data_IF_713552671737
#
_entry.id   IF_713552671737
#
_cell.length_a   1.000
_cell.length_b   1.000
_cell.length_c   1.000
_cell.angle_alpha   90.00
_cell.angle_beta   90.00
_cell.angle_gamma   90.00
#
_symmetry.space_group_name_H-M   'P 1'
#
loop_
_entity.id
_entity.type
_entity.pdbx_description
1 polymer ?
#
# COMPACT_ATOMS: atom_id res chain seq x y z
N UNK A 1 65.78 -46.32 23.57
CA UNK A 1 66.51 -45.77 22.48
C UNK A 1 66.42 -44.69 21.87
N UNK A 2 67.28 -43.81 21.79
CA UNK A 2 67.60 -42.75 21.18
C UNK A 2 67.49 -42.66 19.36
N UNK A 3 66.48 -42.05 18.78
CA UNK A 3 66.83 -41.07 17.37
C UNK A 3 66.00 -40.06 17.33
N UNK A 4 66.15 -38.89 17.53
CA UNK A 4 65.61 -37.74 16.32
C UNK A 4 66.72 -37.33 15.96
N UNK A 5 66.56 -36.11 14.71
CA UNK A 5 65.60 -35.36 14.42
C UNK A 5 65.62 -35.21 12.65
N UNK A 6 64.88 -33.82 12.73
CA UNK A 6 65.09 -32.59 11.51
C UNK A 6 64.28 -33.00 10.13
N UNK A 7 63.09 -31.98 10.56
CA UNK A 7 63.23 -30.77 9.97
C UNK A 7 63.87 -29.85 9.01
N UNK A 8 62.91 -28.87 8.33
CA UNK A 8 62.92 -28.18 7.24
C UNK A 8 61.49 -27.33 6.99
N UNK A 9 61.06 -26.35 7.34
CA UNK A 9 61.49 -25.31 7.69
C UNK A 9 61.26 -24.56 5.92
N UNK A 10 60.70 -23.30 5.81
CA UNK A 10 59.74 -22.54 6.85
C UNK A 10 59.19 -21.17 6.12
N UNK A 11 58.36 -20.33 6.79
CA UNK A 11 57.99 -19.03 6.82
C UNK A 11 57.89 -18.39 5.35
N UNK A 12 56.90 -17.28 5.81
CA UNK A 12 56.56 -16.41 6.24
C UNK A 12 55.47 -15.16 5.67
N UNK A 13 54.55 -14.46 5.76
CA UNK A 13 54.97 -13.23 6.29
C UNK A 13 53.03 -12.37 6.07
N UNK A 14 52.60 -11.98 6.81
CA UNK A 14 51.56 -11.00 7.05
C UNK A 14 52.08 -10.05 6.05
N UNK A 15 50.96 -9.02 5.63
CA UNK A 15 50.17 -8.08 6.00
C UNK A 15 49.12 -7.06 4.75
N UNK A 16 48.36 -6.75 5.45
CA UNK A 16 48.09 -5.06 4.78
C UNK A 16 46.77 -5.49 3.71
N UNK A 17 45.30 -5.02 4.70
CA UNK A 17 44.75 -3.59 4.05
C UNK A 17 44.63 -3.72 2.40
N UNK A 18 43.48 -4.42 1.78
CA UNK A 18 42.21 -3.22 0.95
C UNK A 18 41.00 -3.52 1.36
N UNK A 19 40.54 -2.03 2.15
CA UNK A 19 39.43 -1.64 2.02
C UNK A 19 39.44 -1.01 0.39
N UNK A 20 38.15 -1.53 0.04
CA UNK A 20 38.13 -0.96 -1.11
C UNK A 20 36.18 -1.47 -1.61
N UNK A 21 35.50 -0.54 -1.00
CA UNK A 21 34.30 -0.71 -1.43
C UNK A 21 33.47 -1.72 -2.48
N UNK A 22 32.21 -2.82 -1.62
CA UNK A 22 31.71 -3.13 -2.46
C UNK A 22 30.25 -2.94 -1.25
N UNK A 23 29.55 -1.72 -1.40
CA UNK A 23 28.27 -1.76 -0.87
C UNK A 23 27.18 -2.15 -1.63
N UNK A 24 27.41 -3.49 -2.00
CA UNK A 24 26.26 -3.80 -2.14
C UNK A 24 25.37 -4.63 -1.56
N UNK A 25 24.20 -4.19 -1.60
CA UNK A 25 23.02 -5.10 -1.25
C UNK A 25 23.05 -5.72 -0.04
N UNK A 26 22.85 -5.19 0.97
CA UNK A 26 21.90 -5.90 2.22
C UNK A 26 20.97 -5.11 2.22
N UNK A 27 19.97 -4.74 1.38
CA UNK A 27 18.27 -4.89 1.35
C UNK A 27 17.78 -6.59 2.22
N UNK A 28 17.81 -6.26 3.35
CA UNK A 28 17.21 -7.38 4.16
C UNK A 28 15.98 -7.81 3.39
N UNK A 29 15.83 -8.83 2.70
CA UNK A 29 15.18 -9.92 2.57
C UNK A 29 13.58 -9.58 2.89
N UNK A 30 12.80 -8.82 2.38
CA UNK A 30 11.12 -8.90 2.69
C UNK A 30 10.74 -10.18 2.71
N UNK A 31 11.24 -10.81 4.14
CA UNK A 31 10.41 -12.42 3.91
C UNK A 31 9.57 -13.13 3.37
N UNK A 32 8.76 -13.37 2.36
CA UNK A 32 7.47 -13.75 1.76
C UNK A 32 6.90 -14.11 3.64
N UNK A 33 6.01 -13.30 3.84
CA UNK A 33 5.12 -13.88 4.76
C UNK A 33 3.69 -14.39 4.38
N UNK A 34 3.91 -15.38 3.97
CA UNK A 34 2.64 -16.62 3.28
C UNK A 34 3.10 -17.50 4.08
N UNK A 35 2.10 -17.36 5.98
CA UNK A 35 1.44 -18.15 6.41
C UNK A 35 0.30 -19.34 5.75
N UNK A 36 0.03 -20.24 6.11
CA UNK A 36 -1.08 -20.53 5.94
C UNK A 36 -2.23 -20.16 6.01
N UNK A 37 -2.61 -19.17 5.60
CA UNK A 37 -4.19 -18.13 6.19
C UNK A 37 -5.28 -18.82 5.92
N UNK A 38 -5.85 -19.12 7.24
CA UNK A 38 -7.33 -19.93 6.82
C UNK A 38 -8.29 -18.81 6.19
N UNK A 39 -8.93 -18.90 5.24
CA UNK A 39 -9.78 -17.72 4.58
C UNK A 39 -10.93 -16.94 5.30
N UNK A 40 -11.05 -17.62 6.73
CA UNK A 40 -11.63 -16.56 7.72
C UNK A 40 -10.94 -15.03 8.10
N UNK A 41 -9.45 -15.53 8.42
CA UNK A 41 -8.70 -14.80 8.86
C UNK A 41 -8.15 -13.29 7.82
N UNK A 42 -8.58 -13.86 6.35
CA UNK A 42 -8.52 -12.58 5.21
C UNK A 42 -9.16 -11.35 5.54
N UNK A 43 -10.52 -11.46 6.41
CA UNK A 43 -11.53 -10.38 7.22
C UNK A 43 -10.83 -9.45 8.41
N UNK A 44 -10.06 -9.71 8.74
CA UNK A 44 -9.98 -9.72 10.59
C UNK A 44 -8.90 -8.69 9.83
N UNK A 45 -9.49 -7.18 10.81
CA UNK A 45 -9.30 -6.16 10.77
C UNK A 45 -7.70 -5.90 11.44
N UNK A 46 -6.84 -6.16 10.78
CA UNK A 46 -4.86 -5.92 11.83
C UNK A 46 -4.40 -4.72 11.89
N UNK A 47 -5.09 -3.42 11.10
CA UNK A 47 -5.03 -2.42 11.35
C UNK A 47 -6.00 -1.27 11.21
N UNK A 48 -5.92 -0.61 12.39
CA UNK A 48 -6.89 0.54 12.46
C UNK A 48 -6.73 2.15 12.16
N UNK A 49 -6.82 3.03 11.48
CA UNK A 49 -6.43 4.38 11.58
C UNK A 49 -7.09 5.15 10.99
N UNK A 50 -7.75 6.09 12.43
CA UNK A 50 -8.74 7.15 12.16
C UNK A 50 -10.25 6.06 11.97
N UNK A 51 -11.28 6.15 10.64
CA UNK A 51 -12.57 5.91 10.57
C UNK A 51 -11.97 4.21 9.66
N UNK A 52 -10.92 4.02 9.46
CA UNK A 52 -10.82 3.19 8.94
C UNK A 52 -9.96 2.00 9.28
N UNK A 53 -10.90 0.58 9.00
CA UNK A 53 -10.23 -0.63 9.25
C UNK A 53 -9.20 -1.14 8.16
N UNK A 54 -8.26 -1.87 8.34
CA UNK A 54 -7.56 -2.39 7.03
C UNK A 54 -7.51 -4.02 7.53
N UNK A 55 -7.81 -4.64 6.86
CA UNK A 55 -7.75 -6.05 6.80
C UNK A 55 -6.90 -6.88 6.18
N UNK A 56 -6.34 -8.11 6.67
CA UNK A 56 -5.15 -8.26 6.15
C UNK A 56 -5.31 -8.69 4.58
N UNK A 57 -6.78 -8.72 3.82
CA UNK A 57 -6.97 -8.55 2.37
C UNK A 57 -6.32 -7.63 2.08
N UNK A 58 -6.69 -6.70 2.98
CA UNK A 58 -6.81 -5.24 2.13
C UNK A 58 -4.92 -5.44 2.37
N UNK A 59 -4.37 -5.46 3.61
CA UNK A 59 -2.90 -4.91 2.91
C UNK A 59 -2.37 -6.36 2.02
N UNK A 60 -2.76 -7.21 1.94
CA UNK A 60 -1.83 -8.38 0.96
C UNK A 60 -2.44 -8.10 -0.74
N UNK A 61 -3.29 -6.47 -0.88
CA UNK A 61 -3.06 -5.57 -1.61
C UNK A 61 -2.39 -4.96 -2.54
N UNK A 62 -1.52 -4.31 -1.34
CA UNK A 62 -0.28 -3.71 -1.35
C UNK A 62 1.09 -4.66 -1.93
N UNK A 63 1.09 -5.65 -2.27
CA UNK A 63 1.77 -6.82 -2.66
C UNK A 63 1.74 -6.89 -4.37
N UNK A 64 2.92 -6.34 -4.68
CA UNK A 64 3.02 -6.22 -6.09
C UNK A 64 3.19 -8.04 -6.73
N UNK A 65 3.63 -9.11 -5.85
CA UNK A 65 4.03 -10.21 -6.32
C UNK A 65 3.06 -10.76 -5.11
N UNK A 66 2.00 -11.47 -5.54
CA UNK A 66 1.55 -12.66 -4.53
C UNK A 66 1.91 -14.02 -5.06
N UNK A 67 2.11 -15.04 -4.35
CA UNK A 67 2.28 -16.61 -4.62
C UNK A 67 0.87 -16.94 -5.03
N UNK A 68 0.89 -17.80 -6.29
CA UNK A 68 -0.61 -18.42 -6.69
C UNK A 68 -1.98 -18.38 -5.98
N UNK A 69 -1.21 -19.72 -5.06
CA UNK A 69 -2.11 -19.78 -3.68
C UNK A 69 -2.70 -18.92 -2.86
N UNK A 70 -1.99 -17.62 -2.57
CA UNK A 70 -2.65 -16.57 -1.94
C UNK A 70 -3.37 -15.69 -2.97
N UNK A 71 -3.01 -15.86 -3.68
CA UNK A 71 -4.14 -15.35 -4.95
C UNK A 71 -5.12 -15.38 -5.21
N UNK A 72 -5.36 -16.93 -5.26
CA UNK A 72 -6.50 -18.19 -5.28
C UNK A 72 -7.57 -17.46 -4.16
N UNK A 73 -6.81 -17.92 -3.02
CA UNK A 73 -7.53 -17.69 -2.06
C UNK A 73 -7.91 -16.02 -1.57
N UNK A 74 -7.36 -14.81 -2.27
CA UNK A 74 -7.89 -13.40 -1.90
C UNK A 74 -9.21 -13.17 -3.04
N UNK A 75 -8.91 -13.79 -4.30
CA UNK A 75 -10.30 -14.31 -5.13
C UNK A 75 -11.68 -14.85 -4.50
N UNK A 76 -11.25 -15.56 -3.63
CA UNK A 76 -12.04 -16.57 -3.14
C UNK A 76 -12.62 -15.89 -2.09
N UNK A 77 -12.34 -14.53 -1.43
CA UNK A 77 -13.33 -13.42 -0.86
C UNK A 77 -13.83 -12.32 -1.30
N UNK A 78 -12.85 -11.90 -2.23
CA UNK A 78 -13.21 -10.24 -3.04
C UNK A 78 -12.97 -10.62 -4.69
N UNK A 79 -13.74 -11.12 -5.19
CA UNK A 79 -13.86 -11.94 -6.84
C UNK A 79 -13.51 -10.75 -7.69
N UNK A 80 -13.41 -9.27 -7.33
CA UNK A 80 -12.93 -8.50 -7.87
C UNK A 80 -11.42 -7.96 -7.61
N UNK A 81 -10.74 -8.92 -6.67
CA UNK A 81 -9.26 -8.72 -6.63
C UNK A 81 -8.41 -8.91 -7.78
N UNK A 82 -7.55 -7.95 -7.78
CA UNK A 82 -6.37 -8.10 -9.11
C UNK A 82 -5.27 -7.91 -8.14
N UNK A 83 -4.43 -8.32 -8.55
CA UNK A 83 -2.97 -8.18 -8.17
C UNK A 83 -1.86 -6.82 -8.34
N UNK A 84 -1.65 -6.01 -7.85
CA UNK A 84 -0.98 -4.98 -8.22
C UNK A 84 -2.07 -3.80 -7.95
N UNK A 85 -3.22 -4.34 -7.67
CA UNK A 85 -4.46 -2.99 -7.10
C UNK A 85 -4.65 -2.91 -6.23
N UNK A 86 -4.40 -1.70 -5.86
CA UNK A 86 -4.47 -1.56 -4.06
C UNK A 86 -6.46 -1.40 -3.64
N UNK A 87 -6.84 -2.22 -2.57
CA UNK A 87 -8.03 -1.57 -2.40
C UNK A 87 -8.26 -0.34 -1.57
N UNK A 88 -9.32 0.07 -1.85
CA UNK A 88 -10.26 1.47 -1.05
C UNK A 88 -9.42 1.67 -0.16
N UNK A 89 -10.33 0.59 0.94
CA UNK A 89 -9.84 1.06 2.07
C UNK A 89 -8.18 1.08 2.59
N UNK A 90 -7.72 0.20 1.88
CA UNK A 90 -5.81 0.95 1.91
C UNK A 90 -5.62 2.54 1.60
N UNK A 91 -6.62 2.71 0.58
CA UNK A 91 -6.49 4.28 -0.36
C UNK A 91 -6.86 5.69 0.59
N UNK A 92 -7.65 4.86 1.64
CA UNK A 92 -8.80 5.58 2.24
C UNK A 92 -7.85 5.86 3.87
N UNK A 93 -7.36 4.55 4.00
CA UNK A 93 -6.36 4.85 5.73
C UNK A 93 -5.31 5.70 5.40
N UNK A 94 -4.39 5.47 4.06
CA UNK A 94 -3.26 6.40 3.73
C UNK A 94 -3.70 8.27 3.52
N UNK A 95 -4.71 7.87 2.80
CA UNK A 95 -5.31 9.35 2.92
C UNK A 95 -5.66 10.26 4.12
N UNK A 96 -6.30 9.34 5.00
CA UNK A 96 -6.55 9.75 6.43
C UNK A 96 -5.21 10.36 7.58
N UNK A 97 -4.23 9.02 7.20
CA UNK A 97 -2.62 9.36 7.77
C UNK A 97 -2.28 11.09 7.04
N UNK A 98 -2.65 11.26 6.04
CA UNK A 98 -2.20 12.75 5.25
C UNK A 98 -2.76 13.24 5.56
N UNK A 99 -4.07 13.23 6.26
CA UNK A 99 -4.97 14.59 6.73
C UNK A 99 -4.38 14.46 8.07
N UNK A 100 -4.80 13.64 8.83
CA UNK A 100 -3.80 13.64 10.33
C UNK A 100 -2.73 14.23 10.69
N UNK A 101 -1.56 14.12 9.76
CA UNK A 101 -0.31 14.61 9.46
C UNK A 101 -0.18 16.19 8.85
N UNK A 102 -1.22 16.65 8.43
CA UNK A 102 -0.77 17.86 7.66
C UNK A 102 -2.74 18.81 7.88
N UNK A 103 -3.20 19.05 8.55
CA UNK A 103 -3.95 20.23 9.04
C UNK A 103 -4.20 21.03 7.95
N UNK A 104 -3.72 21.33 6.58
CA UNK A 104 -4.18 22.16 5.76
C UNK A 104 -4.50 21.24 4.45
N UNK A 105 -4.57 19.62 4.72
CA UNK A 105 -4.72 18.83 3.90
C UNK A 105 -6.81 17.99 4.25
N UNK A 106 -7.49 18.31 3.53
CA UNK A 106 -8.86 17.45 3.55
C UNK A 106 -9.21 16.41 2.66
N UNK A 107 -9.23 15.19 2.72
CA UNK A 107 -9.11 13.74 2.13
C UNK A 107 -10.92 13.91 2.09
N UNK A 108 -10.82 13.31 0.78
CA UNK A 108 -12.28 13.02 0.61
C UNK A 108 -12.72 11.12 0.17
N UNK A 109 -13.41 10.26 0.96
CA UNK A 109 -13.61 9.09 1.06
C UNK A 109 -14.10 8.80 -0.83
N UNK A 110 -13.81 7.48 -0.89
CA UNK A 110 -13.79 6.86 -2.30
C UNK A 110 -14.98 6.65 -2.39
N UNK A 111 -16.09 6.35 -1.60
CA UNK A 111 -17.18 6.39 -1.61
C UNK A 111 -18.12 7.87 -1.79
N UNK A 112 -17.60 8.71 -1.66
CA UNK A 112 -17.92 9.75 -1.59
C UNK A 112 -17.61 10.80 -3.03
N UNK A 113 -16.37 10.11 -3.60
CA UNK A 113 -15.99 10.41 -4.83
C UNK A 113 -16.70 9.73 -5.94
N UNK A 114 -17.18 8.81 -5.45
CA UNK A 114 -18.47 7.74 -6.52
C UNK A 114 -19.19 8.20 -6.77
N UNK A 115 -20.04 8.80 -5.09
CA UNK A 115 -21.19 9.43 -5.70
C UNK A 115 -20.87 10.71 -6.43
N UNK A 116 -19.96 11.83 -6.24
CA UNK A 116 -19.86 12.88 -7.18
C UNK A 116 -19.72 12.62 -8.51
N UNK A 117 -18.93 11.40 -8.43
CA UNK A 117 -18.29 11.28 -9.91
C UNK A 117 -20.12 10.91 -11.05
N UNK A 118 -21.42 10.41 -10.20
CA UNK A 118 -22.19 9.97 -10.93
C UNK A 118 -23.43 11.28 -10.19
N UNK A 119 -22.55 12.50 -10.26
CA UNK A 119 -23.87 13.88 -9.88
C UNK A 119 -24.65 13.81 -8.53
N UNK A 120 -24.36 13.28 -8.03
CA UNK A 120 -25.08 12.95 -6.56
C UNK A 120 -24.83 13.73 -5.59
N UNK A 121 -25.69 14.57 -4.76
CA UNK A 121 -25.29 15.61 -4.14
C UNK A 121 -24.21 14.69 -2.81
N UNK A 122 -23.15 15.45 -2.15
CA UNK A 122 -22.52 14.85 -1.50
C UNK A 122 -22.61 15.87 0.15
N UNK A 123 -24.04 16.35 0.28
CA UNK A 123 -24.33 17.53 1.66
C UNK A 123 -23.54 17.27 2.95
N UNK A 124 -23.53 15.94 3.24
CA UNK A 124 -22.52 15.22 4.72
C UNK A 124 -21.48 15.24 4.38
N UNK A 125 -20.40 15.37 3.60
CA UNK A 125 -19.35 15.37 3.30
C UNK A 125 -18.52 16.08 4.61
N UNK A 126 -18.61 17.23 4.79
CA UNK A 126 -17.58 18.12 5.64
C UNK A 126 -18.56 18.65 6.73
N UNK A 127 -19.76 17.59 7.23
CA UNK A 127 -20.83 18.67 8.34
C UNK A 127 -19.66 19.67 9.19
N UNK A 128 -18.80 18.85 9.76
CA UNK A 128 -17.88 19.08 10.99
C UNK A 128 -16.60 19.71 10.73
N UNK A 129 -15.88 19.80 9.34
CA UNK A 129 -15.03 19.96 9.31
C UNK A 129 -15.02 22.24 8.60
N UNK A 130 -13.81 22.57 9.29
CA UNK A 130 -13.85 23.71 8.58
C UNK A 130 -13.21 23.89 6.94
N UNK A 131 -13.63 23.87 6.14
CA UNK A 131 -13.00 23.78 4.49
C UNK A 131 -12.21 25.12 4.33
N UNK A 132 -12.80 26.32 5.04
CA UNK A 132 -11.92 27.80 4.63
C UNK A 132 -10.05 27.69 5.15
N UNK A 133 -9.82 26.59 6.15
CA UNK A 133 -8.88 26.58 6.76
C UNK A 133 -8.44 25.37 6.15
N UNK A 134 -8.46 25.04 4.59
CA UNK A 134 -7.72 23.80 3.86
C UNK A 134 -7.43 24.51 2.70
N UNK A 135 -6.33 23.68 2.12
CA UNK A 135 -5.53 24.31 1.26
C UNK A 135 -5.78 23.34 -0.17
N UNK A 136 -5.71 22.06 0.54
CA UNK A 136 -5.88 21.27 -0.68
C UNK A 136 -7.16 19.95 -0.46
N UNK A 137 -7.66 19.92 -1.32
CA UNK A 137 -8.80 18.43 -0.90
C UNK A 137 -8.05 17.29 -2.18
N UNK A 138 -7.85 16.14 -1.37
CA UNK A 138 -7.64 15.23 -1.97
C UNK A 138 -8.92 14.04 -2.08
N UNK A 139 -9.04 13.06 -2.79
CA UNK A 139 -9.82 12.38 -3.19
C UNK A 139 -9.20 11.65 -4.26
N UNK A 140 -9.33 9.91 -3.72
CA UNK A 140 -8.83 8.79 -4.78
C UNK A 140 -10.23 8.81 -5.68
N UNK A 141 -9.60 9.11 -6.98
CA UNK A 141 -10.63 8.73 -8.52
C UNK A 141 -10.48 7.54 -8.88
N UNK A 142 -11.28 6.68 -8.83
CA UNK A 142 -11.18 5.59 -9.58
C UNK A 142 -12.14 5.63 -10.84
N UNK A 143 -11.65 5.71 -11.96
CA UNK A 143 -12.01 6.09 -13.61
C UNK A 143 -13.15 4.80 -13.62
N UNK A 144 -14.45 4.66 -13.18
CA UNK A 144 -15.70 3.63 -14.08
C UNK A 144 -15.78 4.24 -15.42
N UNK A 145 -16.15 3.48 -16.39
CA UNK A 145 -16.41 3.58 -17.18
C UNK A 145 -17.68 4.41 -17.19
N UNK A 146 -18.10 5.91 -17.30
CA UNK A 146 -18.95 6.48 -17.62
C UNK A 146 -19.66 6.13 -18.75
N UNK A 147 -20.69 5.54 -18.82
CA UNK A 147 -21.56 5.50 -20.12
C UNK A 147 -21.44 7.17 -20.81
N UNK A 148 -20.63 7.02 -21.99
CA UNK A 148 -20.18 8.21 -22.62
C UNK A 148 -22.09 8.93 -23.20
N UNK A 149 -22.92 9.14 -22.49
CA UNK A 149 -23.75 9.83 -22.98
C UNK A 149 -23.23 11.33 -23.16
N UNK A 150 -22.94 11.70 -24.20
CA UNK A 150 -22.67 12.72 -24.82
C UNK A 150 -23.74 13.97 -24.68
N UNK A 151 -25.17 13.57 -24.06
CA UNK A 151 -26.40 14.39 -24.47
C UNK A 151 -27.01 15.52 -23.34
N UNK A 152 -25.73 15.17 -22.06
CA UNK A 152 -26.24 15.83 -20.72
C UNK A 152 -25.39 17.43 -20.62
N UNK A 153 -24.97 17.90 -21.03
CA UNK A 153 -24.41 19.55 -20.87
C UNK A 153 -25.14 20.14 -21.70
N UNK A 154 -26.44 20.56 -21.09
CA UNK A 154 -27.06 21.94 -21.27
C UNK A 154 -27.45 22.54 -20.16
N UNK A 155 -26.34 23.65 -20.43
CA UNK A 155 -26.17 24.94 -19.55
C UNK A 155 -27.11 25.52 -19.44
N UNK A 156 -28.52 25.64 -19.19
CA UNK A 156 -29.57 26.54 -19.66
C UNK A 156 -29.15 27.52 -18.61
N UNK A 157 -28.84 28.74 -19.48
CA UNK A 157 -28.72 29.91 -18.93
C UNK A 157 -29.86 30.30 -19.06
N UNK A 158 -30.74 30.96 -17.82
CA UNK A 158 -31.80 31.57 -17.68
C UNK A 158 -31.34 32.97 -17.62
N UNK A 159 -31.48 33.72 -18.64
CA UNK A 159 -31.35 35.77 -18.69
C UNK A 159 -33.06 36.03 -18.00
#
# INVERSE_FOLDING_TARGET
MRRFPSAGHSSSAANSNKDEDTENTKLTSFANFTPTIKKGKLKETLLKNGPHGVSLLQLKSLEPHLPRGTEIMQKGVCKDFKQGWLLDEVVNSFFWCLQESNSHILYVPSTSMLVLQKNAPCGRLWKDEDITLKKIIVGPWNPTKLPLDSSRCRFTTKE
#
